data_IF_987012491574
#
_entry.id   IF_987012491574
#
_cell.length_a   1.000
_cell.length_b   1.000
_cell.length_c   1.000
_cell.angle_alpha   90.00
_cell.angle_beta   90.00
_cell.angle_gamma   90.00
#
_symmetry.space_group_name_H-M   'P 1'
#
loop_
_entity.id
_entity.type
_entity.pdbx_description
1 polymer ?
#
# COMPACT_ATOMS: atom_id res chain seq x y z
N UNK A 1 -14.39 9.80 -9.50
CA UNK A 1 -13.34 9.86 -8.73
C UNK A 1 -12.11 9.47 -9.19
N UNK A 2 -11.32 10.13 -9.33
CA UNK A 2 -9.72 9.84 -10.04
C UNK A 2 -8.57 10.02 -8.66
N UNK A 3 -7.99 8.80 -9.12
CA UNK A 3 -6.93 8.63 -8.00
C UNK A 3 -5.67 9.07 -9.00
N UNK A 4 -4.47 9.40 -7.92
CA UNK A 4 -2.78 10.08 -8.35
C UNK A 4 -2.35 9.40 -7.83
N UNK A 5 -1.47 9.02 -8.61
CA UNK A 5 0.23 8.69 -7.99
C UNK A 5 1.50 9.49 -8.04
N UNK A 6 2.41 9.78 -7.07
CA UNK A 6 3.66 10.05 -7.67
C UNK A 6 4.21 9.01 -8.52
N UNK A 7 5.05 9.26 -9.57
CA UNK A 7 5.49 8.74 -10.34
C UNK A 7 6.81 7.67 -10.07
N UNK A 8 7.50 8.22 -8.81
CA UNK A 8 8.66 7.62 -8.48
C UNK A 8 8.08 6.76 -7.17
N UNK A 9 6.67 6.46 -6.66
CA UNK A 9 5.51 6.07 -5.87
C UNK A 9 5.38 4.66 -6.64
N UNK A 10 4.30 4.82 -7.79
CA UNK A 10 4.42 3.90 -8.85
C UNK A 10 4.91 3.07 -9.15
N UNK A 11 6.47 3.77 -9.92
CA UNK A 11 7.52 2.31 -10.16
C UNK A 11 7.95 1.85 -8.95
N UNK A 12 7.69 2.32 -7.72
CA UNK A 12 8.73 1.14 -6.04
C UNK A 12 7.47 0.17 -6.24
N UNK A 13 6.48 0.80 -6.08
CA UNK A 13 5.59 -0.02 -6.05
C UNK A 13 5.40 -1.69 -7.01
N UNK A 14 5.73 -1.04 -8.30
CA UNK A 14 5.67 -1.99 -9.07
C UNK A 14 7.28 -3.00 -9.24
N UNK A 15 8.02 -2.48 -9.03
CA UNK A 15 9.57 -3.47 -8.63
C UNK A 15 9.25 -4.21 -7.63
N UNK A 16 8.80 -3.39 -6.58
CA UNK A 16 8.43 -4.30 -5.19
C UNK A 16 7.72 -5.03 -5.44
N UNK A 17 6.10 -5.29 -6.11
CA UNK A 17 5.32 -6.32 -6.42
C UNK A 17 6.29 -7.43 -7.25
N UNK A 18 7.06 -7.05 -8.68
CA UNK A 18 7.83 -7.81 -9.18
C UNK A 18 8.70 -8.94 -8.25
N UNK A 19 9.54 -8.19 -7.58
CA UNK A 19 10.47 -8.78 -6.58
C UNK A 19 10.05 -9.66 -5.69
N UNK A 20 8.83 -9.44 -5.19
CA UNK A 20 8.21 -10.75 -3.95
C UNK A 20 7.28 -11.72 -4.85
N UNK A 21 7.44 -12.03 -6.07
CA UNK A 21 6.53 -12.61 -6.86
C UNK A 21 7.51 -13.93 -6.60
N UNK A 22 6.80 -15.13 -6.22
CA UNK A 22 5.29 -15.49 -6.33
C UNK A 22 4.83 -14.89 -4.77
N UNK A 23 5.49 -14.41 -3.64
CA UNK A 23 4.81 -14.09 -2.11
C UNK A 23 3.85 -13.24 -2.65
N UNK A 24 2.68 -13.15 -2.22
CA UNK A 24 1.80 -12.03 -2.26
C UNK A 24 2.23 -10.64 -1.35
N UNK A 25 1.72 -9.32 -1.63
CA UNK A 25 2.30 -8.11 -0.93
C UNK A 25 0.54 -7.65 -0.48
N UNK A 26 1.22 -7.27 0.73
CA UNK A 26 -0.40 -6.11 1.02
C UNK A 26 0.07 -5.00 1.81
N UNK A 27 0.10 -3.60 1.10
CA UNK A 27 0.65 -2.16 1.54
C UNK A 27 -0.51 -1.41 1.46
N UNK A 28 -0.29 -0.44 2.57
CA UNK A 28 -1.03 0.72 3.17
C UNK A 28 -0.64 1.78 2.09
N UNK A 29 -2.18 2.43 1.70
CA UNK A 29 -1.85 3.30 1.07
C UNK A 29 -1.98 4.86 1.82
N UNK A 30 -0.92 5.67 1.79
CA UNK A 30 -0.83 6.61 2.42
C UNK A 30 -1.14 7.80 1.68
N UNK A 31 -1.72 9.09 1.33
CA UNK A 31 -2.04 9.95 0.54
C UNK A 31 -3.19 11.27 1.42
N UNK A 32 -3.46 11.94 0.64
CA UNK A 32 -4.60 13.01 0.42
C UNK A 32 -5.39 13.06 0.37
N UNK A 33 -6.49 13.49 0.34
CA UNK A 33 -7.51 14.05 -0.56
C UNK A 33 -7.58 15.37 -1.08
N UNK A 34 -7.98 15.42 -2.55
CA UNK A 34 -8.29 17.00 -2.85
C UNK A 34 -9.48 16.79 -3.69
N UNK A 35 -10.37 18.25 -4.27
CA UNK A 35 -11.24 18.53 -4.56
C UNK A 35 -12.04 17.29 -5.44
N UNK A 36 -11.14 16.67 -6.35
CA UNK A 36 -11.82 15.48 -7.38
C UNK A 36 -11.37 14.27 -6.83
N UNK A 37 -10.40 13.96 -6.36
CA UNK A 37 -9.45 12.92 -6.14
C UNK A 37 -8.76 12.73 -4.80
N UNK A 38 -7.48 11.97 -5.08
CA UNK A 38 -7.04 11.51 -4.08
C UNK A 38 -5.38 11.46 -4.32
N UNK A 39 -4.47 11.85 -3.93
CA UNK A 39 -2.93 11.56 -4.41
C UNK A 39 -2.30 10.47 -3.32
N UNK A 40 -1.90 9.62 -3.87
CA UNK A 40 -0.94 8.99 -3.19
C UNK A 40 0.15 9.08 -3.46
N UNK A 41 1.54 9.35 -2.11
CA UNK A 41 2.71 9.77 -2.20
C UNK A 41 3.48 8.83 -1.49
N UNK A 42 3.02 7.67 -0.63
CA UNK A 42 3.75 6.95 -0.06
C UNK A 42 2.60 5.36 0.42
N UNK A 43 3.80 4.50 -0.05
CA UNK A 43 3.30 3.03 0.84
C UNK A 43 4.26 2.84 2.06
N UNK A 44 2.88 2.22 3.01
CA UNK A 44 3.62 1.54 4.47
C UNK A 44 3.12 0.27 4.43
N UNK A 45 4.12 -0.79 4.91
CA UNK A 45 4.11 -2.09 5.44
C UNK A 45 3.39 -2.04 6.70
N UNK A 46 2.40 -3.12 6.57
CA UNK A 46 1.91 -3.19 8.38
C UNK A 46 3.11 -3.84 8.68
N UNK A 47 2.23 -3.20 10.19
CA UNK A 47 3.09 -4.42 11.44
C UNK A 47 3.71 -5.40 11.40
N UNK A 48 4.58 -6.57 11.20
CA UNK A 48 4.87 -7.72 11.44
C UNK A 48 4.02 -8.35 10.35
N UNK A 49 4.54 -8.04 9.08
CA UNK A 49 3.73 -8.30 8.15
C UNK A 49 4.43 -9.74 7.02
N UNK A 50 3.71 -11.09 7.20
CA UNK A 50 4.16 -12.34 6.75
C UNK A 50 3.99 -12.42 5.11
N UNK A 51 4.94 -12.40 4.43
CA UNK A 51 4.70 -12.74 2.80
C UNK A 51 5.06 -13.51 2.50
N UNK A 52 3.84 -14.36 2.29
CA UNK A 52 3.30 -16.44 1.92
C UNK A 52 3.11 -16.05 0.22
N UNK A 53 3.31 -17.67 -0.24
CA UNK A 53 2.58 -18.02 -1.44
C UNK A 53 1.17 -17.97 -1.57
N UNK A 54 0.64 -17.23 -2.10
CA UNK A 54 -1.08 -16.95 -2.18
C UNK A 54 -1.50 -16.56 -0.75
N UNK A 55 -0.72 -15.69 0.24
CA UNK A 55 -1.37 -15.29 1.21
C UNK A 55 -0.13 -14.87 1.83
N UNK A 56 -0.67 -13.51 2.55
CA UNK A 56 -0.31 -12.35 2.99
C UNK A 56 -0.87 -12.26 4.73
N UNK A 57 -0.28 -11.98 5.89
CA UNK A 57 -1.05 -11.85 7.13
C UNK A 57 -0.10 -10.87 7.72
N UNK A 58 -1.18 -10.37 8.76
CA UNK A 58 -0.75 -9.32 9.54
C UNK A 58 -1.61 -8.84 10.63
N UNK A 59 -1.85 -8.47 11.64
CA UNK A 59 -2.80 -8.32 13.40
C UNK A 59 -3.25 -6.68 12.32
N UNK A 60 -4.15 -6.85 12.01
CA UNK A 60 -4.98 -5.10 11.95
C UNK A 60 -5.37 -4.36 13.70
N UNK A 61 -4.75 -5.07 14.13
CA UNK A 61 -4.86 -4.03 15.67
C UNK A 61 -4.22 -3.70 16.16
N UNK A 62 -2.72 -3.62 15.16
CA UNK A 62 -1.21 -3.02 15.57
C UNK A 62 -0.77 -2.30 14.65
N UNK A 63 -2.12 -1.94 13.85
CA UNK A 63 -1.91 -0.44 12.39
C UNK A 63 -2.07 0.97 13.86
N UNK A 64 -1.06 1.50 14.12
CA UNK A 64 -1.91 2.96 14.43
C UNK A 64 -2.95 3.96 14.28
N UNK A 65 -3.81 4.44 14.81
CA UNK A 65 -4.56 5.57 13.47
C UNK A 65 -3.67 6.30 12.98
N UNK A 66 -3.51 6.54 12.03
CA UNK A 66 -2.65 7.25 10.73
C UNK A 66 -4.36 7.67 10.11
N UNK A 67 -4.30 9.05 9.86
CA UNK A 67 -5.97 9.63 9.03
C UNK A 67 -5.46 10.03 7.50
N UNK A 68 -4.15 9.52 7.02
CA UNK A 68 -3.29 9.54 5.72
C UNK A 68 -3.45 8.52 5.54
N UNK A 69 -3.88 7.50 5.90
CA UNK A 69 -4.15 6.03 5.03
C UNK A 69 -5.62 6.52 4.74
N UNK A 70 -5.61 6.04 3.15
CA UNK A 70 -6.98 6.25 2.53
C UNK A 70 -7.03 5.33 1.67
N UNK A 71 -6.57 3.72 1.74
CA UNK A 71 -6.72 3.05 1.29
C UNK A 71 -5.51 1.81 1.23
N UNK A 72 -5.61 0.47 0.29
CA UNK A 72 -5.00 -0.54 1.27
C UNK A 72 -4.76 -1.28 -0.65
N UNK A 73 -3.70 -1.53 -0.74
CA UNK A 73 -3.02 -2.21 -2.12
C UNK A 73 -2.95 -3.83 -1.72
N UNK A 74 -2.99 -5.05 -2.60
CA UNK A 74 -2.41 -6.57 -2.80
C UNK A 74 -2.01 -6.65 -4.05
N UNK A 75 -1.30 -7.77 -4.61
CA UNK A 75 -0.96 -8.20 -5.70
C UNK A 75 -1.66 -9.30 -5.92
#
# INVERSE_FOLDING_TARGET
>A
MKIYFCENVLYSLLSYARDMHPREIFLLLRGKRFRDGFLIYEFLFPPLTTLGKGFVSFNPSMIPIDLTIIGSLHS
#
